data_IF_984885016521
#
_entry.id   IF_984885016521
#
_cell.length_a   1.000
_cell.length_b   1.000
_cell.length_c   1.000
_cell.angle_alpha   90.00
_cell.angle_beta   90.00
_cell.angle_gamma   90.00
#
_symmetry.space_group_name_H-M   'P 1'
#
loop_
_entity.id
_entity.type
_entity.pdbx_description
1 polymer ?
#
# COMPACT_ATOMS: atom_id res chain seq x y z
N UNK A 1 22.47 3.62 2.31
CA UNK A 1 21.16 4.12 2.25
C UNK A 1 20.26 2.97 2.71
N UNK A 2 18.97 2.74 2.86
CA UNK A 2 18.25 1.29 3.11
C UNK A 2 17.98 0.99 2.32
N UNK A 3 17.80 -0.80 2.66
CA UNK A 3 17.76 -1.92 1.54
C UNK A 3 16.57 -1.60 1.19
N UNK A 4 16.12 -2.33 0.07
CA UNK A 4 14.49 -2.76 -0.32
C UNK A 4 14.27 -3.45 0.28
N UNK A 5 14.82 -4.96 1.15
CA UNK A 5 13.82 -5.09 1.93
C UNK A 5 13.47 -4.35 3.31
N UNK A 6 14.39 -3.55 4.11
CA UNK A 6 13.91 -2.22 5.39
C UNK A 6 13.05 -1.74 4.62
N UNK A 7 13.00 -1.00 3.42
CA UNK A 7 12.04 -0.23 3.26
C UNK A 7 10.54 -0.91 3.08
N UNK A 8 10.64 -2.37 2.25
CA UNK A 8 9.25 -2.93 2.10
C UNK A 8 8.98 -3.54 3.38
N UNK A 9 9.51 -3.80 4.37
CA UNK A 9 8.92 -4.08 5.91
C UNK A 9 8.48 -2.42 6.28
N UNK A 10 9.43 -1.57 6.70
CA UNK A 10 8.65 -0.52 7.48
C UNK A 10 7.18 0.23 6.69
N UNK A 11 7.41 0.09 4.63
CA UNK A 11 6.51 1.11 3.96
C UNK A 11 5.12 -0.10 4.42
N UNK A 12 5.39 -1.67 5.07
CA UNK A 12 4.38 -2.31 5.35
C UNK A 12 3.45 -1.63 6.56
N UNK A 13 4.41 -1.58 7.32
CA UNK A 13 4.19 -1.55 9.22
C UNK A 13 2.84 0.04 8.82
N UNK A 14 3.59 0.85 7.83
CA UNK A 14 3.17 2.29 8.20
C UNK A 14 1.59 2.62 7.57
N UNK A 15 1.33 1.25 6.34
CA UNK A 15 0.63 0.92 5.62
C UNK A 15 -0.51 0.38 6.75
N UNK A 16 -0.45 -0.54 7.31
CA UNK A 16 -1.45 -1.17 8.69
C UNK A 16 -1.35 -0.22 9.27
N UNK A 17 -0.77 0.29 9.40
CA UNK A 17 -0.77 1.34 10.96
C UNK A 17 -2.19 2.81 10.39
N UNK A 18 -1.98 2.99 8.88
CA UNK A 18 -2.98 4.21 8.54
C UNK A 18 -4.02 3.42 7.48
N UNK A 19 -4.13 2.05 7.59
CA UNK A 19 -5.21 1.34 7.78
C UNK A 19 -5.95 1.50 9.08
N UNK A 20 -5.19 0.93 10.43
CA UNK A 20 -6.05 0.85 11.59
C UNK A 20 -6.82 2.43 11.64
N UNK A 21 -6.12 3.57 11.44
CA UNK A 21 -6.64 4.54 11.61
C UNK A 21 -8.13 4.82 10.82
N UNK A 22 -7.72 4.77 9.68
CA UNK A 22 -8.96 4.43 8.36
C UNK A 22 -9.83 3.93 9.12
N UNK A 23 -9.93 3.51 10.15
CA UNK A 23 -10.91 2.03 10.89
C UNK A 23 -11.70 3.38 11.88
N UNK A 24 -10.90 4.35 12.46
CA UNK A 24 -11.44 5.11 13.41
C UNK A 24 -12.18 5.75 12.89
N UNK A 25 -13.27 7.00 13.88
CA UNK A 25 -13.91 8.25 13.53
C UNK A 25 -12.92 9.27 13.20
N UNK A 26 -12.13 9.98 11.40
CA UNK A 26 -11.80 10.78 11.25
C UNK A 26 -12.79 11.76 10.50
N UNK A 27 -12.29 13.17 10.83
CA UNK A 27 -12.69 14.39 10.07
C UNK A 27 -12.54 14.75 8.10
N UNK A 28 -12.67 14.84 7.33
CA UNK A 28 -12.57 15.11 6.20
C UNK A 28 -11.12 15.69 5.92
N UNK A 29 -10.51 16.29 6.40
CA UNK A 29 -9.04 16.68 7.01
C UNK A 29 -8.34 16.24 7.37
N UNK A 30 -8.44 14.94 8.64
CA UNK A 30 -7.97 13.95 8.58
C UNK A 30 -7.92 13.04 7.69
N UNK A 31 -8.81 12.59 7.34
CA UNK A 31 -9.06 11.52 6.25
C UNK A 31 -8.40 11.95 4.82
N UNK A 32 -8.23 13.23 4.65
CA UNK A 32 -7.37 13.52 3.40
C UNK A 32 -5.78 13.56 3.45
N UNK A 33 -5.17 13.62 4.69
CA UNK A 33 -3.67 13.28 5.19
C UNK A 33 -3.46 11.80 5.31
N UNK A 34 -4.94 11.17 5.87
CA UNK A 34 -4.36 10.14 5.83
C UNK A 34 -4.02 8.84 4.23
N UNK A 35 -4.82 9.93 3.82
CA UNK A 35 -5.01 9.04 1.89
C UNK A 35 -3.29 9.77 1.30
N UNK A 36 -3.07 10.96 1.39
CA UNK A 36 -2.17 11.50 1.08
C UNK A 36 -0.76 10.75 2.10
N UNK A 37 -1.11 10.07 2.99
CA UNK A 37 -0.16 9.34 3.70
C UNK A 37 0.16 7.89 2.95
N UNK A 38 -1.33 7.12 3.05
CA UNK A 38 -1.42 6.14 2.44
C UNK A 38 -1.01 6.36 1.13
N UNK A 39 -0.91 7.03 -0.29
CA UNK A 39 -0.51 7.18 -1.39
C UNK A 39 1.44 6.97 -1.25
N UNK A 40 1.79 7.99 -0.61
CA UNK A 40 3.16 8.04 0.20
C UNK A 40 4.08 6.56 0.75
N UNK A 41 3.15 5.81 1.38
CA UNK A 41 3.70 4.41 1.72
C UNK A 41 3.57 3.08 0.81
N UNK A 42 2.75 2.96 -0.08
CA UNK A 42 2.12 2.46 -0.74
C UNK A 42 2.61 1.85 -2.09
N UNK A 43 3.50 4.03 -2.47
CA UNK A 43 4.28 3.95 -3.35
C UNK A 43 5.55 3.51 -2.92
N UNK A 44 6.32 4.02 -1.31
CA UNK A 44 7.38 3.22 -1.37
C UNK A 44 7.44 1.82 -0.73
N UNK A 45 5.95 1.32 -0.80
CA UNK A 45 6.48 -0.22 -0.74
C UNK A 45 6.41 -1.23 -2.12
N UNK A 46 5.57 -0.09 -3.11
CA UNK A 46 5.79 -1.08 -4.63
C UNK A 46 7.10 -0.92 -5.34
N UNK A 47 7.85 0.74 -4.87
CA UNK A 47 9.20 0.91 -5.51
C UNK A 47 10.17 -0.11 -5.01
N UNK A 48 9.88 -0.86 -3.45
CA UNK A 48 10.50 -2.12 -2.90
C UNK A 48 10.72 -2.97 -3.05
N UNK A 49 9.35 -3.79 -3.21
CA UNK A 49 8.76 -4.84 -4.03
C UNK A 49 9.90 -4.69 -5.70
N UNK A 50 9.67 -4.09 -6.21
CA UNK A 50 9.95 -3.74 -7.95
C UNK A 50 11.61 -3.70 -8.06
N UNK A 51 12.40 -2.96 -6.59
CA UNK A 51 13.60 -3.23 -6.31
C UNK A 51 14.40 -4.61 -5.90
N UNK A 52 13.65 -4.85 -5.47
CA UNK A 52 13.74 -6.56 -5.02
C UNK A 52 14.02 -7.90 -6.20
N UNK A 53 12.80 -7.86 -6.80
CA UNK A 53 12.55 -8.50 -8.11
C UNK A 53 12.26 -7.72 -9.28
N UNK A 54 13.33 -6.84 -10.07
CA UNK A 54 13.26 -5.97 -11.06
C UNK A 54 12.61 -6.90 -12.25
N UNK A 55 12.42 -7.93 -12.41
CA UNK A 55 11.61 -8.61 -13.23
C UNK A 55 10.21 -8.43 -13.02
N UNK A 56 9.65 -8.33 -11.84
CA UNK A 56 8.51 -7.54 -11.90
C UNK A 56 7.99 -6.43 -12.60
N UNK A 57 6.51 -6.51 -13.00
CA UNK A 57 5.95 -4.93 -13.45
C UNK A 57 6.02 -4.30 -11.75
N UNK A 58 5.86 -2.95 -12.63
CA UNK A 58 5.57 -2.45 -10.91
C UNK A 58 4.36 -1.69 -10.82
N UNK A 59 3.71 -2.67 -10.06
CA UNK A 59 2.91 -2.78 -9.13
C UNK A 59 1.94 -1.53 -8.73
N UNK A 60 2.93 -0.46 -8.39
CA UNK A 60 2.20 0.77 -8.35
C UNK A 60 1.00 1.38 -8.92
N UNK A 61 -0.16 1.66 -7.90
CA UNK A 61 -1.10 2.53 -9.06
C UNK A 61 -1.81 3.19 -8.00
N UNK A 62 -2.41 4.61 -8.36
CA UNK A 62 -3.46 5.39 -7.71
C UNK A 62 -4.40 4.76 -7.27
N UNK A 63 -5.30 3.55 -7.67
CA UNK A 63 -6.38 3.17 -7.12
C UNK A 63 -6.01 1.95 -5.86
N UNK A 64 -4.40 1.75 -5.65
CA UNK A 64 -4.48 1.05 -4.37
C UNK A 64 -4.62 1.67 -3.34
N UNK A 65 -4.97 3.24 -3.49
CA UNK A 65 -5.12 3.90 -2.31
C UNK A 65 -6.62 3.95 -1.79
N UNK A 66 -7.37 4.09 -3.11
CA UNK A 66 -8.51 3.92 -3.19
C UNK A 66 -9.14 2.78 -2.64
N UNK A 67 -8.27 1.98 -2.94
CA UNK A 67 -8.50 0.10 -2.39
C UNK A 67 -8.45 0.09 -0.78
N UNK A 68 -7.10 0.61 -0.53
CA UNK A 68 -6.81 0.13 1.07
C UNK A 68 -7.83 1.05 2.13
N UNK A 69 -8.38 2.55 1.42
CA UNK A 69 -9.05 3.06 2.17
C UNK A 69 -10.61 2.88 2.49
N UNK A 70 -11.06 2.22 0.89
CA UNK A 70 -12.71 1.48 0.90
C UNK A 70 -12.79 0.04 1.92
N UNK A 71 -11.23 -0.56 2.06
CA UNK A 71 -11.49 -1.53 2.37
C UNK A 71 -10.05 -1.84 3.86
N UNK A 72 -10.09 -0.81 4.85
CA UNK A 72 -9.19 -0.58 5.58
C UNK A 72 -8.75 -1.81 6.59
N UNK A 73 -10.21 -2.83 7.26
CA UNK A 73 -10.62 -4.35 7.01
C UNK A 73 -9.45 -5.08 6.90
N UNK A 74 -9.59 -5.15 5.59
CA UNK A 74 -8.50 -5.75 4.25
C UNK A 74 -7.23 -5.97 4.69
N UNK A 75 -7.28 -4.59 4.67
CA UNK A 75 -5.62 -4.34 4.70
C UNK A 75 -4.27 -5.40 4.66
N UNK A 76 -4.38 -6.05 5.14
CA UNK A 76 -3.32 -7.18 5.69
C UNK A 76 -3.67 -8.42 4.86
N UNK A 77 -4.71 -8.44 3.89
CA UNK A 77 -5.09 -9.41 2.74
C UNK A 77 -4.33 -9.04 1.17
N UNK A 78 -4.67 -7.19 1.13
CA UNK A 78 -3.91 -6.56 0.51
C UNK A 78 -2.69 -6.12 0.37
N UNK A 79 -2.00 -6.51 1.32
CA UNK A 79 -0.29 -6.06 1.59
C UNK A 79 -0.03 -8.07 1.04
N UNK A 80 -0.55 -8.52 1.52
CA UNK A 80 -0.03 -10.23 1.19
C UNK A 80 -0.46 -10.34 -0.29
N UNK A 81 -0.96 -10.02 -1.85
CA UNK A 81 -1.50 -9.55 -2.52
C UNK A 81 -0.52 -9.04 -3.29
N UNK A 82 0.04 -7.91 -3.03
CA UNK A 82 0.84 -6.95 -3.25
C UNK A 82 2.31 -7.93 -3.35
N UNK A 83 2.68 -8.69 -2.23
CA UNK A 83 3.51 -9.57 -2.82
C UNK A 83 3.78 -10.54 -3.25
N UNK A 84 2.34 -11.03 -3.88
CA UNK A 84 2.45 -11.63 -4.85
C UNK A 84 3.04 -11.67 -6.52
N UNK A 85 3.61 -12.12 -6.94
CA UNK A 85 4.37 -12.02 -8.23
C UNK A 85 2.98 -11.89 -9.27
N UNK A 86 2.24 -12.62 -9.19
CA UNK A 86 1.07 -12.60 -10.36
C UNK A 86 -0.22 -11.35 -10.04
N UNK A 87 0.30 -10.73 -8.97
CA UNK A 87 -0.77 -9.88 -8.62
C UNK A 87 -0.73 -8.55 -9.53
N UNK A 88 -1.67 -7.87 -10.12
CA UNK A 88 -2.15 -7.39 -11.17
C UNK A 88 -2.69 -6.25 -10.81
N UNK A 89 -2.83 -4.58 -10.25
CA UNK A 89 -3.82 -3.98 -9.32
C UNK A 89 -4.74 -3.57 -10.31
N UNK A 90 -4.64 -3.62 -11.77
CA UNK A 90 -5.81 -3.43 -12.55
C UNK A 90 -6.44 -4.20 -13.21
N UNK A 91 -6.05 -5.77 -12.82
CA UNK A 91 -6.96 -6.56 -13.27
C UNK A 91 -7.49 -7.48 -11.69
N UNK A 92 -7.26 -6.85 -11.13
CA UNK A 92 -7.92 -7.10 -9.65
C UNK A 92 -9.13 -6.53 -9.27
N UNK A 93 -9.23 -5.39 -9.47
CA UNK A 93 -10.42 -4.28 -9.16
C UNK A 93 -11.42 -4.34 -9.60
N UNK A 94 -11.94 -5.44 -10.09
CA UNK A 94 -13.15 -5.94 -10.77
C UNK A 94 -14.01 -6.52 -9.60
#
# INVERSE_FOLDING_TARGET
>A
MPTPEWRHEKATYVVQSLCSLLTTDLDNDQKREVDISLHNALKLLCDAITADAPERVDCWSPKLVELFAQQPEECAKWLSLLDDAEFKPESNLL
#
